data_IF_738939205933
#
_entry.id   IF_738939205933
#
_cell.length_a   1.000
_cell.length_b   1.000
_cell.length_c   1.000
_cell.angle_alpha   90.00
_cell.angle_beta   90.00
_cell.angle_gamma   90.00
#
_symmetry.space_group_name_H-M   'P 1'
#
loop_
_entity.id
_entity.type
_entity.pdbx_description
1 polymer ?
#
# COMPACT_ATOMS: atom_id res chain seq x y z
N UNK A 1 13.53 -16.04 1.39
CA UNK A 1 12.36 -15.13 0.36
C UNK A 1 11.45 -16.43 0.94
N UNK A 2 10.39 -16.71 1.79
CA UNK A 2 9.45 -17.21 1.82
C UNK A 2 8.01 -16.48 1.92
N UNK A 3 8.34 -15.08 2.35
CA UNK A 3 6.86 -14.59 2.50
C UNK A 3 5.99 -14.05 1.19
N UNK A 4 7.34 -13.99 0.01
CA UNK A 4 6.84 -13.52 -1.45
C UNK A 4 6.05 -14.92 -2.02
N UNK A 5 6.43 -15.86 -1.50
CA UNK A 5 6.00 -16.88 -2.45
C UNK A 5 4.88 -17.17 -1.70
N UNK A 6 4.89 -16.96 -0.70
CA UNK A 6 3.00 -17.21 0.61
C UNK A 6 1.98 -16.28 -0.34
N UNK A 7 2.36 -14.90 -0.39
CA UNK A 7 1.70 -13.91 -0.96
C UNK A 7 1.19 -14.29 -2.34
N UNK A 8 1.60 -14.93 -3.39
CA UNK A 8 1.38 -15.80 -4.43
C UNK A 8 0.36 -16.45 -4.74
N UNK A 9 0.18 -17.13 -3.60
CA UNK A 9 -1.17 -18.57 -3.34
C UNK A 9 -2.50 -17.50 -2.91
N UNK A 10 -2.13 -16.42 -2.00
CA UNK A 10 -3.12 -15.91 -1.12
C UNK A 10 -4.42 -15.19 -1.99
N UNK A 11 -5.65 -15.56 -1.39
CA UNK A 11 -6.95 -15.19 -2.01
C UNK A 11 -7.00 -13.26 -2.31
N UNK A 12 -7.67 -12.32 -2.98
CA UNK A 12 -7.48 -11.46 -3.13
C UNK A 12 -7.52 -10.59 -1.93
N UNK A 13 -8.83 -11.43 -0.93
CA UNK A 13 -9.05 -10.33 0.08
C UNK A 13 -7.81 -10.34 1.10
N UNK A 14 -7.08 -11.13 1.61
CA UNK A 14 -5.98 -11.61 2.05
C UNK A 14 -4.86 -10.48 1.40
N UNK A 15 -4.49 -10.01 0.95
CA UNK A 15 -4.04 -9.48 -0.45
C UNK A 15 -3.92 -7.73 0.41
N UNK A 16 -5.43 -7.20 0.07
CA UNK A 16 -5.83 -6.30 0.27
C UNK A 16 -5.59 -6.52 2.32
N UNK A 17 -5.69 -7.28 2.92
CA UNK A 17 -5.23 -7.52 4.70
C UNK A 17 -4.02 -7.22 4.67
N UNK A 18 -3.04 -7.27 3.72
CA UNK A 18 -1.28 -7.41 3.65
C UNK A 18 -1.36 -5.60 3.19
N UNK A 19 -2.04 -5.20 2.27
CA UNK A 19 -1.95 -3.66 2.50
C UNK A 19 -2.63 -2.72 3.60
N UNK A 20 -3.81 -3.42 4.07
CA UNK A 20 -3.97 -2.19 5.20
C UNK A 20 -2.96 -2.55 6.10
N UNK A 21 -2.53 -3.69 6.68
CA UNK A 21 -1.57 -3.61 7.72
C UNK A 21 -0.33 -2.50 7.56
N UNK A 22 0.09 -2.53 5.99
CA UNK A 22 1.66 -1.45 5.86
C UNK A 22 1.41 -0.85 6.28
N UNK A 23 -0.19 0.13 5.28
CA UNK A 23 -0.85 1.19 5.72
C UNK A 23 -0.77 1.39 7.24
N UNK A 24 -1.39 1.02 7.71
CA UNK A 24 -1.24 1.43 9.32
C UNK A 24 -0.23 1.35 9.97
N UNK A 25 1.26 0.10 9.78
CA UNK A 25 2.62 0.40 9.92
C UNK A 25 3.08 1.65 9.59
N UNK A 26 2.73 2.24 8.63
CA UNK A 26 3.09 3.55 7.71
C UNK A 26 2.76 4.90 8.04
N UNK A 27 1.48 4.87 8.98
CA UNK A 27 0.31 5.40 9.54
C UNK A 27 0.79 5.80 11.16
N UNK A 28 1.23 4.81 11.23
CA UNK A 28 1.53 4.79 12.96
C UNK A 28 2.82 5.58 13.48
N UNK A 29 3.65 5.02 14.95
CA UNK A 29 4.94 5.68 15.47
C UNK A 29 5.91 4.30 14.33
N UNK A 30 5.90 3.45 14.06
CA UNK A 30 6.82 2.73 13.23
C UNK A 30 7.12 3.67 11.79
N UNK A 31 6.35 4.26 11.40
CA UNK A 31 7.02 5.35 10.26
C UNK A 31 8.13 5.92 10.34
N UNK A 32 8.50 6.37 11.54
CA UNK A 32 9.95 6.78 12.01
C UNK A 32 10.73 6.12 11.35
N UNK A 33 10.56 4.37 12.28
CA UNK A 33 11.70 3.55 11.65
C UNK A 33 11.68 2.78 10.63
N UNK A 34 10.72 2.67 10.02
CA UNK A 34 10.70 2.68 8.27
C UNK A 34 11.12 3.26 7.60
N UNK A 35 10.85 5.01 7.33
CA UNK A 35 11.27 6.64 6.33
C UNK A 35 13.03 6.24 6.95
N UNK A 36 13.53 6.10 8.01
CA UNK A 36 14.69 6.42 8.27
C UNK A 36 15.70 4.86 7.62
N UNK A 37 14.97 3.84 6.77
CA UNK A 37 15.99 3.24 5.96
C UNK A 37 14.39 3.13 4.35
N UNK A 38 14.93 3.87 3.96
CA UNK A 38 14.80 4.56 2.30
C UNK A 38 14.54 3.34 1.83
N UNK A 39 15.64 2.34 1.55
CA UNK A 39 15.25 0.93 0.96
C UNK A 39 14.02 0.23 1.48
N UNK A 40 13.92 0.17 2.66
CA UNK A 40 12.45 -0.31 3.65
C UNK A 40 11.16 0.27 3.06
N UNK A 41 11.26 1.82 3.18
CA UNK A 41 10.13 2.31 2.41
C UNK A 41 10.07 2.18 1.52
N UNK A 42 11.04 2.28 0.22
CA UNK A 42 10.64 1.63 -0.85
C UNK A 42 10.21 0.62 -1.16
N UNK A 43 10.75 -0.71 -0.89
CA UNK A 43 10.18 -2.33 -0.84
C UNK A 43 8.41 -2.17 -0.38
N UNK A 44 8.63 -1.39 0.81
CA UNK A 44 6.86 -1.28 1.36
C UNK A 44 6.07 -0.64 0.26
N UNK A 45 6.30 0.17 -0.19
CA UNK A 45 5.23 1.19 -1.40
C UNK A 45 5.66 0.31 -2.45
N UNK A 46 6.59 -0.80 -2.86
CA UNK A 46 6.64 -1.23 -3.95
C UNK A 46 5.37 -2.34 -4.12
N UNK A 47 5.69 -2.94 -2.91
CA UNK A 47 4.93 -4.08 -2.48
C UNK A 47 3.80 -3.58 -2.53
N UNK A 48 3.00 -2.85 -2.12
CA UNK A 48 1.51 -1.99 -2.34
C UNK A 48 1.43 -2.02 -3.69
N UNK A 49 1.98 -1.48 -4.22
CA UNK A 49 1.81 -1.15 -5.57
C UNK A 49 1.19 -2.14 -6.27
N UNK A 50 1.93 -3.52 -6.28
CA UNK A 50 1.92 -4.59 -7.15
C UNK A 50 0.67 -5.39 -6.79
N UNK A 51 0.43 -4.90 -5.45
CA UNK A 51 -0.95 -5.90 -4.98
C UNK A 51 -2.34 -4.89 -5.49
N UNK A 52 -2.45 -3.65 -5.20
CA UNK A 52 -2.96 -2.93 -5.54
C UNK A 52 -3.22 -2.86 -7.38
N UNK A 53 -2.02 -2.70 -7.79
CA UNK A 53 -2.48 -2.88 -9.34
C UNK A 53 -2.71 -4.47 -9.90
N UNK A 54 -2.74 -5.45 -9.27
CA UNK A 54 -3.77 -6.37 -9.67
C UNK A 54 -4.90 -6.09 -9.29
N UNK A 55 -5.16 -5.59 -8.03
CA UNK A 55 -6.52 -5.42 -7.96
C UNK A 55 -7.19 -4.50 -8.27
N UNK A 56 -6.59 -3.55 -9.16
CA UNK A 56 -7.24 -2.64 -10.20
C UNK A 56 -7.74 -3.15 -11.07
N UNK A 57 -6.50 -4.18 -11.85
CA UNK A 57 -6.78 -4.92 -13.00
C UNK A 57 -8.18 -6.03 -13.48
N UNK A 58 -8.82 -6.28 -11.81
CA UNK A 58 -10.05 -7.15 -12.14
C UNK A 58 -10.80 -6.07 -11.62
N UNK A 59 -10.84 -4.73 -11.20
CA UNK A 59 -12.03 -4.87 -10.14
C UNK A 59 -12.35 -3.29 -11.29
N UNK A 60 -13.65 -2.76 -11.07
CA UNK A 60 -14.19 -1.43 -11.60
C UNK A 60 -14.33 -0.49 -10.18
N UNK A 61 -14.41 -0.98 -8.92
CA UNK A 61 -14.13 -0.37 -7.70
C UNK A 61 -13.54 0.98 -7.80
N UNK A 62 -14.45 2.42 -8.02
CA UNK A 62 -13.26 3.45 -8.04
C UNK A 62 -12.24 3.78 -6.66
N UNK A 63 -13.10 2.87 -5.64
CA UNK A 63 -11.99 3.23 -4.08
C UNK A 63 -11.49 2.52 -4.17
N UNK A 64 -11.41 0.93 -4.81
CA UNK A 64 -9.25 0.04 -5.05
C UNK A 64 -8.71 1.26 -6.15
N UNK A 65 -9.25 1.84 -7.06
CA UNK A 65 -8.30 2.90 -8.03
C UNK A 65 -8.30 3.71 -7.46
N UNK A 66 -9.04 4.24 -6.26
CA UNK A 66 -8.38 5.81 -5.80
C UNK A 66 -6.71 5.36 -4.96
N UNK A 67 -7.44 4.18 -4.09
CA UNK A 67 -6.05 3.67 -3.34
C UNK A 67 -5.13 3.93 -3.78
N UNK A 68 -5.02 2.86 -5.09
CA UNK A 68 -3.96 2.36 -6.24
C UNK A 68 -3.58 3.90 -6.65
N UNK A 69 -4.49 4.97 -7.42
CA UNK A 69 -3.83 6.35 -7.41
C UNK A 69 -3.08 6.83 -6.34
N UNK A 70 -3.32 6.63 -5.01
CA UNK A 70 -3.06 7.33 -4.37
C UNK A 70 -1.27 6.68 -3.65
N UNK A 71 -1.30 5.64 -3.77
CA UNK A 71 -0.12 4.35 -3.73
C UNK A 71 1.11 4.92 -4.86
N UNK A 72 0.23 5.23 -6.28
CA UNK A 72 0.92 5.64 -7.28
C UNK A 72 1.88 7.08 -6.98
N UNK A 73 1.16 7.98 -6.51
CA UNK A 73 1.94 9.43 -5.93
C UNK A 73 2.81 9.18 -4.93
N UNK A 74 2.58 8.58 -3.97
CA UNK A 74 3.57 8.06 -2.83
C UNK A 74 4.71 7.50 -3.31
N UNK A 75 4.47 6.65 -4.32
CA UNK A 75 5.98 6.06 -4.81
C UNK A 75 6.56 7.02 -5.65
N UNK A 76 6.14 7.67 -6.35
CA UNK A 76 6.81 8.78 -7.22
C UNK A 76 7.44 9.65 -6.86
N UNK A 77 6.56 10.42 -5.09
CA UNK A 77 7.37 11.49 -4.52
C UNK A 77 8.60 10.36 -3.37
N UNK A 78 8.58 9.12 -2.64
CA UNK A 78 9.22 8.67 -2.69
C UNK A 78 10.79 8.40 -3.68
N UNK A 79 10.98 8.28 -4.85
CA UNK A 79 11.84 8.47 -5.59
C UNK A 79 12.49 10.15 -5.52
N UNK A 80 11.88 10.41 -5.23
CA UNK A 80 12.10 12.28 -5.56
C UNK A 80 12.43 12.81 -4.75
N UNK A 81 12.32 12.16 -3.23
CA UNK A 81 12.59 12.22 -1.74
C UNK A 81 12.16 13.71 -1.33
N UNK A 82 10.77 13.61 -1.65
CA UNK A 82 9.80 14.46 -1.16
C UNK A 82 9.02 13.53 0.17
N UNK A 83 9.60 13.99 0.97
CA UNK A 83 8.63 13.03 2.42
C UNK A 83 7.63 13.02 2.29
N UNK A 84 6.79 11.95 1.83
CA UNK A 84 5.44 11.20 2.06
C UNK A 84 4.02 11.84 3.02
N UNK A 85 3.60 12.99 2.13
CA UNK A 85 2.63 13.65 2.75
C UNK A 85 1.21 12.04 3.89
N UNK A 86 1.26 12.37 5.20
CA UNK A 86 0.19 11.81 5.64
C UNK A 86 -1.14 11.22 4.76
N UNK A 87 -1.39 12.19 4.28
CA UNK A 87 -2.77 12.62 3.62
C UNK A 87 -3.13 10.90 2.80
N UNK A 88 -1.76 11.07 1.50
CA UNK A 88 -2.04 9.91 0.49
C UNK A 88 -1.93 8.89 1.52
N UNK A 89 -1.31 8.47 2.47
CA UNK A 89 -1.68 7.15 3.41
C UNK A 89 -2.67 6.85 3.92
N UNK A 90 -3.60 8.11 4.46
CA UNK A 90 -5.06 7.89 4.68
C UNK A 90 -6.19 7.51 3.95
N UNK A 91 -5.93 8.21 2.26
CA UNK A 91 -6.43 8.08 1.23
C UNK A 91 -6.67 6.87 0.51
N UNK A 92 -5.18 6.10 0.66
CA UNK A 92 -5.09 4.39 0.74
C UNK A 92 -5.63 3.81 1.38
N UNK A 93 -5.36 3.76 2.84
CA UNK A 93 -6.67 2.94 3.80
C UNK A 93 -8.05 3.04 3.84
N UNK A 94 -8.21 4.13 3.55
CA UNK A 94 -9.83 4.37 3.43
C UNK A 94 -10.78 3.22 2.00
N UNK A 95 -9.81 3.55 1.15
CA UNK A 95 -10.28 2.75 -0.07
C UNK A 95 -10.21 1.29 0.06
N UNK A 96 -9.14 1.15 0.98
CA UNK A 96 -8.84 -0.51 1.08
C UNK A 96 -9.93 -0.93 2.26
N UNK A 97 -10.07 -0.47 3.21
CA UNK A 97 -11.13 -0.51 4.32
C UNK A 97 -12.27 -0.68 3.88
N UNK A 98 -12.97 0.20 3.04
CA UNK A 98 -14.08 0.12 2.11
C UNK A 98 -14.42 -1.06 1.47
N UNK A 99 -13.34 -1.36 0.60
CA UNK A 99 -13.51 -2.62 -0.11
C UNK A 99 -13.51 -4.36 0.90
N UNK A 100 -12.72 -3.94 2.00
CA UNK A 100 -12.68 -4.68 2.72
C UNK A 100 -14.34 -5.25 3.72
N UNK A 101 -14.53 -4.03 3.59
CA UNK A 101 -16.00 -4.12 4.18
C UNK A 101 -16.21 -3.86 5.59
N UNK A 102 -15.26 -2.47 5.68
CA UNK A 102 -14.98 -1.83 7.36
C UNK A 102 -15.68 -0.64 6.95
#
# INVERSE_FOLDING_TARGET
MEILSRLQRKNKKEKLQFVEILLESLLSDDFKRISQNRELLIETVDEMYAILKDAVKRSKDERIIGAFESIVILRAMIEEDDISPPELLKRAKEGVEVVMGK
#
